data_IF_127752750215
#
_entry.id   IF_127752750215
#
_cell.length_a   1.000
_cell.length_b   1.000
_cell.length_c   1.000
_cell.angle_alpha   90.00
_cell.angle_beta   90.00
_cell.angle_gamma   90.00
#
_symmetry.space_group_name_H-M   'P 1'
#
loop_
_entity.id
_entity.type
_entity.pdbx_description
1 polymer ?
#
# COMPACT_ATOMS: atom_id res chain seq x y z
N UNK A 1 -8.71 18.22 8.04
CA UNK A 1 -9.67 17.06 6.73
C UNK A 1 -9.93 15.74 7.44
N UNK A 2 -11.40 15.64 7.97
CA UNK A 2 -11.58 14.53 8.59
C UNK A 2 -12.30 13.66 7.81
N UNK A 3 -11.28 12.14 7.63
CA UNK A 3 -11.43 11.52 7.02
C UNK A 3 -12.39 10.08 7.36
N UNK A 4 -12.56 10.01 8.54
CA UNK A 4 -13.21 9.20 8.90
C UNK A 4 -14.65 8.91 8.44
N UNK A 5 -14.84 7.67 8.30
CA UNK A 5 -16.11 7.40 7.75
C UNK A 5 -16.51 7.91 5.93
N UNK A 6 -15.62 9.03 5.15
CA UNK A 6 -15.34 8.71 3.93
C UNK A 6 -15.04 8.01 3.09
N UNK A 7 -15.07 8.44 1.93
CA UNK A 7 -14.72 6.91 0.21
C UNK A 7 -13.38 7.32 0.49
N UNK A 8 -12.18 6.61 0.76
CA UNK A 8 -10.63 6.82 0.61
C UNK A 8 -10.40 7.32 -0.75
N UNK A 9 -11.73 7.21 -1.99
CA UNK A 9 -10.89 7.95 -3.09
C UNK A 9 -11.52 8.90 -3.68
N UNK A 10 -11.87 9.67 -2.39
CA UNK A 10 -11.72 11.06 -2.67
C UNK A 10 -10.85 11.93 -2.37
N UNK A 11 -9.64 10.92 -1.94
CA UNK A 11 -8.18 11.47 -0.93
C UNK A 11 -7.49 10.98 -2.04
N UNK A 12 -7.39 10.07 -2.85
CA UNK A 12 -6.32 9.08 -3.22
C UNK A 12 -6.35 9.79 -5.04
N UNK A 13 -5.39 10.54 -5.39
CA UNK A 13 -5.04 10.56 -6.82
C UNK A 13 -6.03 9.73 -7.79
N UNK A 14 -6.51 10.10 -8.74
CA UNK A 14 -7.46 9.26 -9.56
C UNK A 14 -6.91 8.71 -10.67
N UNK A 15 -5.09 8.36 -11.12
CA UNK A 15 -4.71 7.55 -11.51
C UNK A 15 -4.15 5.98 -10.83
N UNK A 16 -4.42 6.10 -9.51
CA UNK A 16 -4.22 4.93 -8.58
C UNK A 16 -5.52 4.46 -7.88
N UNK A 17 -6.54 4.94 -8.81
CA UNK A 17 -8.12 4.19 -8.18
C UNK A 17 -7.71 2.95 -9.02
N UNK A 18 -7.40 2.79 -9.87
CA UNK A 18 -7.61 1.12 -10.15
C UNK A 18 -6.34 0.48 -9.47
N UNK A 19 -5.57 0.62 -9.12
CA UNK A 19 -4.40 0.41 -8.57
C UNK A 19 -5.08 -0.39 -7.07
N UNK A 20 -5.84 1.13 -6.48
CA UNK A 20 -6.00 0.42 -4.99
C UNK A 20 -7.10 -0.11 -5.36
N UNK A 21 -8.31 -0.50 -6.53
CA UNK A 21 -9.59 -1.28 -6.62
C UNK A 21 -8.78 -2.76 -6.56
N UNK A 22 -7.43 -3.28 -7.18
CA UNK A 22 -6.85 -3.65 -7.17
C UNK A 22 -6.66 -4.75 -5.54
N UNK A 23 -6.02 -3.84 -5.31
CA UNK A 23 -5.42 -3.97 -3.85
C UNK A 23 -6.86 -4.49 -2.66
N UNK A 24 -7.66 -3.68 -2.56
CA UNK A 24 -8.89 -4.14 -1.88
C UNK A 24 -9.48 -5.47 -2.73
N UNK A 25 -9.32 -5.88 -3.54
CA UNK A 25 -10.01 -6.92 -4.32
C UNK A 25 -9.48 -8.18 -3.47
N UNK A 26 -10.41 -9.68 -3.39
CA UNK A 26 -9.93 -10.55 -2.93
C UNK A 26 -9.46 -11.04 -4.51
N UNK A 27 -8.38 -10.99 -5.35
CA UNK A 27 -7.66 -11.53 -5.94
C UNK A 27 -8.09 -13.59 -5.71
N UNK A 28 -9.36 -13.85 -6.34
CA UNK A 28 -9.01 -15.22 -6.04
C UNK A 28 -7.45 -16.03 -6.23
N UNK A 29 -6.87 -16.66 -5.13
CA UNK A 29 -5.92 -17.41 -5.02
C UNK A 29 -5.58 -18.12 -6.15
N UNK A 30 -4.30 -18.24 -6.93
CA UNK A 30 -4.44 -19.07 -7.86
C UNK A 30 -4.55 -21.00 -7.57
N UNK A 31 -5.84 -21.04 -8.35
CA UNK A 31 -5.85 -22.71 -7.68
C UNK A 31 -5.06 -23.29 -7.86
N UNK A 32 -4.72 -23.62 -6.62
CA UNK A 32 -3.81 -24.81 -6.26
C UNK A 32 -3.65 -25.18 -5.08
N UNK A 33 -4.89 -26.62 -4.46
CA UNK A 33 -4.27 -27.11 -3.86
C UNK A 33 -4.55 -26.92 -2.22
N UNK A 34 -5.60 -27.26 -1.80
CA UNK A 34 -5.44 -28.29 -0.50
C UNK A 34 -4.81 -27.79 0.91
N UNK A 35 -4.34 -26.13 0.87
CA UNK A 35 -4.25 -25.94 2.51
C UNK A 35 -5.14 -26.09 2.89
N UNK A 36 -5.75 -26.42 4.21
CA UNK A 36 -7.10 -25.94 5.20
C UNK A 36 -6.51 -25.29 5.49
N UNK A 37 -7.60 -23.82 4.80
CA UNK A 37 -7.88 -22.52 5.31
C UNK A 37 -8.91 -23.02 6.21
N UNK A 38 -8.69 -22.38 8.08
CA UNK A 38 -9.34 -22.61 9.23
C UNK A 38 -10.84 -22.27 8.67
N UNK A 39 -11.76 -23.17 8.92
CA UNK A 39 -12.70 -21.78 9.02
C UNK A 39 -12.83 -20.60 9.87
N UNK A 40 -13.26 -20.08 9.46
CA UNK A 40 -12.98 -18.49 9.88
C UNK A 40 -12.44 -17.23 9.05
N UNK A 41 -11.97 -16.27 9.92
CA UNK A 41 -10.87 -15.06 10.13
C UNK A 41 -9.42 -15.22 9.24
N UNK A 42 -9.12 -15.15 8.36
CA UNK A 42 -7.60 -15.00 7.99
C UNK A 42 -7.12 -13.79 7.41
N UNK A 43 -6.00 -13.69 7.82
CA UNK A 43 -5.47 -11.83 6.90
C UNK A 43 -4.87 -12.28 5.82
N UNK A 44 -4.60 -11.84 4.54
CA UNK A 44 -3.68 -11.52 3.51
C UNK A 44 -2.91 -10.41 3.71
N UNK A 45 -1.94 -10.58 3.74
CA UNK A 45 -0.74 -9.25 3.97
C UNK A 45 -0.83 -8.33 2.34
N UNK A 46 -0.76 -7.29 2.03
CA UNK A 46 -0.87 -6.24 1.36
C UNK A 46 0.19 -4.87 1.68
N UNK A 47 1.08 -4.86 0.87
CA UNK A 47 2.60 -3.64 0.53
C UNK A 47 2.05 -3.21 -0.70
N UNK A 48 1.61 -1.65 -0.68
CA UNK A 48 1.25 -0.92 -1.81
C UNK A 48 2.03 0.30 -1.64
N UNK A 49 1.93 1.31 -2.72
CA UNK A 49 2.23 2.53 -2.49
C UNK A 49 0.76 3.50 -3.48
N UNK A 50 0.11 4.81 -2.41
CA UNK A 50 -0.75 5.35 -2.39
C UNK A 50 -0.24 6.45 -2.68
N UNK A 51 -1.14 7.67 -4.15
CA UNK A 51 -0.94 9.28 -4.05
C UNK A 51 -2.26 9.94 -2.83
N UNK A 52 -1.76 10.10 -1.73
CA UNK A 52 -3.38 10.86 -1.71
C UNK A 52 -3.02 12.23 -1.45
N UNK A 53 -4.10 13.16 -1.57
CA UNK A 53 -3.89 14.16 -1.40
C UNK A 53 -3.63 14.92 -0.30
N UNK A 54 -2.73 15.85 -0.08
CA UNK A 54 -2.12 16.29 1.04
C UNK A 54 -2.02 18.42 0.97
N UNK A 55 -3.04 18.44 1.48
CA UNK A 55 -2.80 20.46 2.36
C UNK A 55 -1.50 20.39 2.94
N UNK A 56 -0.65 20.10 3.32
CA UNK A 56 0.52 20.95 3.79
C UNK A 56 0.72 21.41 2.52
N UNK A 57 1.44 23.03 3.21
CA UNK A 57 2.07 23.89 2.54
C UNK A 57 3.73 23.05 2.27
N UNK A 58 3.61 23.43 1.07
CA UNK A 58 4.68 23.16 0.13
C UNK A 58 5.82 24.05 0.15
N UNK A 59 5.98 25.06 1.09
CA UNK A 59 6.82 25.81 1.08
C UNK A 59 8.27 25.67 1.55
N UNK A 60 8.45 24.63 2.39
CA UNK A 60 9.36 24.51 3.25
C UNK A 60 10.43 22.98 3.28
N UNK A 61 9.38 21.95 2.84
CA UNK A 61 10.06 20.47 2.89
C UNK A 61 10.07 20.18 1.22
N UNK A 62 9.68 20.48 0.23
CA UNK A 62 8.95 19.86 -1.20
C UNK A 62 8.49 18.72 -1.29
N UNK A 63 7.70 18.27 0.25
CA UNK A 63 7.01 17.45 0.57
C UNK A 63 5.47 16.47 -0.03
N UNK A 64 5.01 17.58 -1.09
CA UNK A 64 4.12 17.74 -1.99
C UNK A 64 4.30 17.36 -3.43
N UNK A 65 3.84 16.57 -4.52
CA UNK A 65 3.89 16.98 -6.14
C UNK A 65 2.48 16.57 -6.49
N UNK A 66 2.40 18.16 -6.53
CA UNK A 66 0.67 18.73 -7.29
C UNK A 66 -0.33 18.59 -6.78
N UNK A 67 0.21 18.76 -4.94
CA UNK A 67 -0.96 18.68 -3.87
C UNK A 67 -1.09 16.86 -3.71
N UNK A 68 -0.33 15.97 -4.21
CA UNK A 68 -0.21 14.67 -3.14
C UNK A 68 1.40 14.28 -2.73
N UNK A 69 1.08 13.61 -1.41
CA UNK A 69 1.87 13.03 -1.16
C UNK A 69 1.71 11.58 -1.42
N UNK A 70 3.14 10.64 -1.84
CA UNK A 70 2.85 9.17 -1.49
C UNK A 70 3.16 8.75 -0.30
N UNK A 71 2.48 7.84 0.11
CA UNK A 71 2.50 6.88 0.74
C UNK A 71 2.74 5.63 0.81
N UNK A 72 3.57 5.18 1.29
CA UNK A 72 3.58 3.61 1.70
C UNK A 72 2.92 2.86 2.62
N UNK A 73 1.74 1.82 2.16
CA UNK A 73 1.47 1.43 2.59
C UNK A 73 1.29 -0.08 3.06
N UNK A 74 1.47 -0.54 4.63
CA UNK A 74 1.58 -1.67 4.62
C UNK A 74 0.92 -2.39 6.03
N UNK A 75 0.35 -3.80 5.49
CA UNK A 75 -1.43 -4.51 6.59
C UNK A 75 -1.37 -5.62 5.66
N UNK A 76 -2.89 -5.83 5.83
CA UNK A 76 -3.39 -6.87 5.31
C UNK A 76 -5.26 -7.03 5.60
N UNK A 77 -5.71 -7.85 4.22
CA UNK A 77 -7.06 -7.51 4.32
C UNK A 77 -7.47 -8.78 5.34
N UNK A 78 -8.14 -8.46 5.60
CA UNK A 78 -8.87 -9.29 6.59
C UNK A 78 -10.17 -10.12 5.74
N UNK A 79 -10.18 -11.12 5.97
CA UNK A 79 -11.20 -12.08 5.12
C UNK A 79 -11.92 -13.07 5.96
N UNK A 80 -13.02 -13.52 5.05
CA UNK A 80 -13.96 -14.47 6.07
C UNK A 80 -14.10 -15.18 5.33
N UNK A 81 -13.97 -16.44 5.45
CA UNK A 81 -14.14 -17.89 5.13
C UNK A 81 -15.49 -18.52 5.21
N UNK A 82 -16.48 -18.39 4.88
CA UNK A 82 -17.85 -19.30 4.90
C UNK A 82 -17.96 -20.51 3.76
N UNK A 83 -18.88 -20.98 4.26
CA UNK A 83 -19.02 -22.73 3.58
C UNK A 83 -20.35 -22.45 3.07
N UNK A 84 -20.48 -22.79 1.65
CA UNK A 84 -21.61 -22.14 1.14
C UNK A 84 -22.77 -23.80 1.04
N UNK A 85 -23.84 -24.04 1.61
CA UNK A 85 -24.94 -25.25 1.47
C UNK A 85 -24.72 -26.10 0.49
N UNK A 86 -24.57 -25.75 -0.44
CA UNK A 86 -24.96 -26.52 -1.92
C UNK A 86 -23.53 -27.40 -2.27
N UNK A 87 -22.31 -27.33 -1.74
CA UNK A 87 -21.62 -27.67 -2.05
C UNK A 87 -19.76 -28.03 -1.27
N UNK A 88 -19.26 -29.09 -0.55
CA UNK A 88 -18.14 -29.14 0.17
C UNK A 88 -16.86 -28.18 -0.71
N UNK A 89 -16.74 -28.87 -1.72
CA UNK A 89 -15.88 -28.10 -2.35
C UNK A 89 -15.73 -26.50 -3.01
N UNK A 90 -17.44 -25.34 -2.15
CA UNK A 90 -17.16 -24.33 -2.96
C UNK A 90 -17.22 -23.48 -1.43
N UNK A 91 -15.80 -23.11 -1.34
CA UNK A 91 -15.47 -22.02 -0.23
C UNK A 91 -15.55 -20.43 -1.10
N UNK A 92 -16.59 -19.98 -0.44
CA UNK A 92 -17.25 -18.44 -0.36
C UNK A 92 -15.72 -17.58 0.06
N UNK A 93 -15.30 -16.63 -0.17
CA UNK A 93 -14.68 -15.10 0.78
C UNK A 93 -15.09 -14.30 0.96
N UNK A 94 -15.01 -13.62 1.91
CA UNK A 94 -15.73 -12.28 1.96
C UNK A 94 -14.49 -11.16 2.24
N UNK A 95 -13.97 -10.25 2.03
CA UNK A 95 -13.81 -9.11 2.58
C UNK A 95 -13.62 -8.41 3.85
N UNK A 96 -13.49 -8.20 4.74
CA UNK A 96 -14.19 -8.23 5.72
C UNK A 96 -13.73 -5.88 6.21
N UNK A 97 -12.66 -5.88 5.02
CA UNK A 97 -11.73 -4.78 5.05
C UNK A 97 -10.08 -4.73 5.01
N UNK A 98 -9.84 -3.47 4.80
CA UNK A 98 -8.09 -3.38 5.13
C UNK A 98 -7.44 -2.69 5.84
N UNK A 99 -6.82 -3.17 7.23
CA UNK A 99 -5.88 -2.68 7.74
C UNK A 99 -4.38 -2.25 7.92
N UNK A 100 -4.09 -1.56 7.34
CA UNK A 100 -2.58 -1.09 7.34
C UNK A 100 -1.83 -0.07 8.09
N UNK A 101 -1.28 0.13 7.95
CA UNK A 101 -0.12 1.55 8.42
C UNK A 101 0.44 2.04 7.21
N UNK A 102 0.23 3.61 6.94
CA UNK A 102 0.54 4.45 5.96
C UNK A 102 1.45 4.99 6.78
N UNK A 103 2.88 4.77 5.89
CA UNK A 103 3.80 5.49 5.89
C UNK A 103 4.51 6.41 4.78
N UNK A 104 4.79 7.78 5.29
CA UNK A 104 5.02 8.97 4.22
C UNK A 104 6.17 8.62 3.53
N UNK A 105 6.36 8.36 2.37
CA UNK A 105 7.81 8.69 1.85
C UNK A 105 8.70 10.34 2.31
N UNK A 106 9.99 9.84 2.15
CA UNK A 106 10.73 11.21 2.67
C UNK A 106 10.94 11.71 1.17
N UNK A 107 10.81 13.02 1.34
CA UNK A 107 10.94 14.02 0.03
C UNK A 107 11.97 13.70 -0.08
N UNK A 108 12.08 14.01 -2.12
CA UNK A 108 13.68 13.67 -2.49
C UNK A 108 14.73 14.39 -2.41
N UNK A 109 14.56 15.18 -2.04
CA UNK A 109 15.98 16.17 -1.56
C UNK A 109 16.16 16.31 -0.49
N UNK A 110 16.26 15.46 0.91
CA UNK A 110 16.68 15.14 2.15
C UNK A 110 18.33 14.52 2.23
N UNK A 111 18.83 15.96 2.35
CA UNK A 111 20.27 16.20 3.00
C UNK A 111 20.20 15.64 4.08
N UNK A 112 18.95 15.69 5.08
CA UNK A 112 18.81 15.69 6.21
C UNK A 112 18.75 14.29 6.85
N UNK A 113 18.42 13.05 6.25
CA UNK A 113 18.31 11.60 6.83
C UNK A 113 19.89 11.27 7.19
N UNK A 114 19.84 11.69 8.59
CA UNK A 114 20.72 11.07 9.56
C UNK A 114 21.17 9.65 8.57
N UNK A 115 22.61 9.24 8.36
CA UNK A 115 23.07 8.31 7.89
C UNK A 115 23.62 7.82 8.62
N UNK A 116 23.12 6.20 9.09
CA UNK A 116 24.05 5.20 9.98
C UNK A 116 25.13 4.57 9.37
N UNK A 117 25.96 3.77 10.12
CA UNK A 117 26.99 3.33 9.69
C UNK A 117 26.64 2.17 8.55
N UNK A 118 25.41 1.23 8.75
CA UNK A 118 24.39 0.62 8.13
C UNK A 118 24.09 0.77 7.04
N UNK A 119 24.22 2.31 6.67
CA UNK A 119 23.67 2.96 5.31
C UNK A 119 24.31 3.84 4.40
N UNK A 120 24.23 3.23 3.20
CA UNK A 120 24.89 4.02 2.13
C UNK A 120 24.04 4.86 1.29
N UNK A 121 24.29 5.94 0.76
CA UNK A 121 23.57 6.75 -0.14
C UNK A 121 24.49 6.35 -1.77
N UNK A 122 23.48 6.07 -2.88
CA UNK A 122 23.80 6.29 -4.28
C UNK A 122 23.03 7.26 -4.56
N UNK A 123 23.14 8.22 -5.68
CA UNK A 123 22.46 9.00 -6.62
C UNK A 123 22.86 7.81 -8.59
N UNK A 124 21.42 7.69 -8.94
CA UNK A 124 21.20 7.09 -10.37
C UNK A 124 20.48 7.64 -11.35
N UNK A 125 20.59 7.58 -12.57
CA UNK A 125 19.84 7.96 -13.47
C UNK A 125 18.43 7.29 -13.43
N UNK A 126 17.26 7.85 -14.41
CA UNK A 126 15.77 7.11 -14.48
C UNK A 126 16.19 5.74 -14.24
N UNK A 127 16.92 5.58 -15.40
CA UNK A 127 17.66 3.83 -15.80
C UNK A 127 18.27 3.46 -14.67
N UNK A 128 18.22 3.59 -13.26
CA UNK A 128 19.14 3.47 -12.52
C UNK A 128 20.62 3.08 -12.57
N UNK A 129 21.16 3.59 -13.59
CA UNK A 129 22.97 3.53 -14.13
C UNK A 129 23.16 4.82 -12.83
N UNK A 130 24.13 3.97 -11.92
CA UNK A 130 25.05 4.50 -10.98
C UNK A 130 25.49 6.12 -11.68
N UNK A 131 25.52 7.20 -11.15
CA UNK A 131 26.15 8.43 -10.90
C UNK A 131 27.03 8.68 -9.78
N UNK A 132 26.67 8.08 -8.40
CA UNK A 132 27.52 8.73 -7.24
C UNK A 132 27.27 7.48 -6.42
N UNK A 133 27.92 6.93 -5.33
CA UNK A 133 27.18 6.35 -4.49
C UNK A 133 28.46 6.67 -3.44
N UNK A 134 28.24 6.57 -1.79
CA UNK A 134 28.63 7.15 -0.74
C UNK A 134 29.83 6.00 -0.57
N UNK A 135 30.70 6.25 -0.14
CA UNK A 135 31.94 4.49 0.38
C UNK A 135 31.92 4.59 1.81
#
# INVERSE_FOLDING_TARGET
VELTGSSIYEYIDPTDHDELAAVLSLQPPPLHHQIPVPQGEFELERSFFIRMKCVLAKRNAGLTSGGYKVIHCSGYLKVHRYNVDASPYDSCFQNMGLVAVGHSLPPSAITEIKMYSNMFMFRANMDLRLIFLDA
#
